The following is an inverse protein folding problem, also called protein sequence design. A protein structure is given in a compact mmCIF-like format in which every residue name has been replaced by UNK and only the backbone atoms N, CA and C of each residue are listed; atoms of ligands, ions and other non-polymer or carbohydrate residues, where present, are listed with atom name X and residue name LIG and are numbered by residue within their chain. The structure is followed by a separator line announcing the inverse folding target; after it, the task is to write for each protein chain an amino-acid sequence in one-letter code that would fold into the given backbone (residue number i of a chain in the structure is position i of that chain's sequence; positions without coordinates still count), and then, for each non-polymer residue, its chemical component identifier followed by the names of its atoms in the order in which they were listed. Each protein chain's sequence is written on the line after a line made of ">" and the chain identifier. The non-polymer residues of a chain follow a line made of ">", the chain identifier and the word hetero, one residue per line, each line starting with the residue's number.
data_IF_107027809209
#
_entry.id   IF_107027809209
#
_cell.length_a   1.000
_cell.length_b   1.000
_cell.length_c   1.000
_cell.angle_alpha   90.00
_cell.angle_beta   90.00
_cell.angle_gamma   90.00
#
_symmetry.space_group_name_H-M   'P 1'
#
loop_
_entity.id
_entity.type
_entity.pdbx_description
1 polymer ?
#
# COMPACT_ATOMS: atom_id res chain seq x y z
N UNK A 1 -28.53 -14.85 85.67
CA UNK A 1 -28.98 -13.18 85.58
C UNK A 1 -28.78 -13.22 83.66
N UNK A 2 -29.63 -13.11 83.19
CA UNK A 2 -29.74 -12.89 81.22
C UNK A 2 -29.83 -11.86 81.34
N UNK A 3 -28.62 -10.92 80.70
CA UNK A 3 -28.98 -9.56 80.12
C UNK A 3 -29.74 -10.13 78.93
N UNK A 4 -30.39 -9.00 78.69
CA UNK A 4 -31.42 -8.93 77.47
C UNK A 4 -30.51 -7.53 76.49
N UNK A 5 -29.97 -7.78 75.64
CA UNK A 5 -29.89 -6.67 74.60
C UNK A 5 -30.78 -5.70 73.71
N UNK A 6 -31.19 -4.73 74.02
CA UNK A 6 -31.97 -4.34 73.04
C UNK A 6 -31.68 -3.95 71.79
N UNK A 7 -32.22 -4.32 70.66
CA UNK A 7 -31.81 -3.79 69.25
C UNK A 7 -32.58 -2.18 69.08
N UNK A 8 -31.42 -1.40 68.85
CA UNK A 8 -31.53 -0.14 68.70
C UNK A 8 -32.44 0.13 66.94
N UNK A 9 -33.24 0.98 66.99
CA UNK A 9 -33.83 1.54 66.08
C UNK A 9 -33.32 2.26 65.27
N UNK A 10 -32.95 2.05 63.83
CA UNK A 10 -31.89 2.28 62.41
C UNK A 10 -33.23 4.08 62.43
N UNK A 11 -32.70 5.23 62.34
CA UNK A 11 -32.93 6.22 62.10
C UNK A 11 -32.91 6.93 60.94
N UNK A 12 -33.72 7.38 60.36
CA UNK A 12 -34.09 8.02 59.23
C UNK A 12 -32.97 8.69 58.49
N UNK A 13 -32.03 8.91 59.18
CA UNK A 13 -30.71 10.06 58.95
C UNK A 13 -29.81 8.56 58.80
N UNK A 14 -29.77 7.62 59.22
CA UNK A 14 -28.97 6.22 58.78
C UNK A 14 -28.88 5.81 57.34
N UNK A 15 -30.46 5.59 56.88
CA UNK A 15 -30.81 5.62 56.01
C UNK A 15 -30.52 6.01 54.63
N UNK A 16 -30.38 7.66 54.98
CA UNK A 16 -30.06 8.40 54.25
C UNK A 16 -28.32 8.45 54.17
N UNK A 17 -27.34 8.25 54.87
CA UNK A 17 -26.47 7.80 54.67
C UNK A 17 -25.65 6.53 54.15
N UNK A 18 -26.89 5.63 54.00
CA UNK A 18 -26.86 4.23 53.47
C UNK A 18 -26.91 4.45 51.90
N UNK A 19 -28.16 5.59 51.54
CA UNK A 19 -28.25 5.72 50.42
C UNK A 19 -27.08 6.40 49.13
N UNK A 20 -26.71 7.42 50.31
CA UNK A 20 -25.39 8.04 49.49
C UNK A 20 -24.41 7.42 49.02
N UNK A 21 -24.02 6.28 49.91
CA UNK A 21 -22.81 5.37 49.42
C UNK A 21 -22.83 4.45 48.45
N UNK A 22 -24.47 4.44 47.64
CA UNK A 22 -24.48 3.12 46.36
C UNK A 22 -24.69 4.22 45.07
N UNK A 23 -24.57 5.50 45.28
CA UNK A 23 -24.19 6.38 44.09
C UNK A 23 -22.48 6.61 43.69
N UNK A 24 -21.94 5.82 44.12
CA UNK A 24 -20.28 5.73 44.05
C UNK A 24 -19.54 4.65 42.80
N UNK A 25 -20.60 3.85 42.89
CA UNK A 25 -20.00 2.78 41.76
C UNK A 25 -19.88 3.42 40.86
N UNK A 26 -18.25 2.73 39.92
CA UNK A 26 -18.52 3.56 38.66
C UNK A 26 -19.56 2.84 37.70
N UNK A 27 -20.16 3.44 36.75
CA UNK A 27 -20.79 2.93 35.91
C UNK A 27 -20.32 2.01 35.09
N UNK A 28 -20.31 0.78 34.90
CA UNK A 28 -19.70 -0.18 34.57
C UNK A 28 -20.87 -0.09 33.36
N UNK A 29 -20.17 0.56 32.18
CA UNK A 29 -21.09 -0.09 30.64
C UNK A 29 -21.28 -1.24 30.71
N UNK A 30 -22.67 -1.72 30.96
CA UNK A 30 -23.22 -2.87 30.86
C UNK A 30 -23.07 -2.60 28.75
N UNK A 31 -22.32 -3.09 28.32
CA UNK A 31 -22.42 -3.35 27.03
C UNK A 31 -23.84 -3.80 26.48
N UNK A 32 -24.76 -3.54 26.26
CA UNK A 32 -25.47 -3.55 25.44
C UNK A 32 -25.39 -4.74 24.82
N UNK A 33 -26.00 -6.11 24.85
CA UNK A 33 -25.34 -7.29 24.10
C UNK A 33 -26.41 -6.67 22.89
N UNK A 34 -25.12 -6.17 21.84
CA UNK A 34 -25.70 -6.34 20.16
C UNK A 34 -26.57 -6.67 20.17
N UNK A 35 -27.74 -6.80 19.67
CA UNK A 35 -28.22 -7.93 18.67
C UNK A 35 -27.71 -8.59 18.11
N UNK A 36 -27.79 -9.84 17.44
CA UNK A 36 -26.66 -10.42 16.60
C UNK A 36 -26.95 -10.25 15.53
N UNK A 37 -26.27 -9.05 14.80
CA UNK A 37 -25.94 -8.38 13.45
C UNK A 37 -24.96 -8.82 12.51
N UNK A 38 -25.49 -8.61 11.16
CA UNK A 38 -24.57 -9.49 10.18
C UNK A 38 -23.99 -8.11 9.81
N UNK A 39 -22.01 -8.47 9.35
CA UNK A 39 -21.39 -7.31 8.99
C UNK A 39 -20.84 -7.96 7.26
N UNK A 40 -20.90 -7.46 6.78
CA UNK A 40 -20.91 -7.29 4.53
C UNK A 40 -19.56 -7.13 4.25
N UNK A 41 -18.20 -7.77 4.15
CA UNK A 41 -17.03 -6.94 4.17
C UNK A 41 -16.71 -7.03 2.52
N UNK A 42 -15.78 -6.70 2.01
CA UNK A 42 -15.49 -6.35 0.31
C UNK A 42 -14.14 -6.10 0.51
N UNK A 43 -13.00 -7.37 0.89
CA UNK A 43 -11.97 -7.14 0.88
C UNK A 43 -11.11 -7.42 -0.76
N UNK A 44 -10.00 -7.03 -0.42
CA UNK A 44 -8.91 -7.43 -2.13
C UNK A 44 -8.64 -9.07 -2.07
N UNK A 45 -9.04 -9.61 -3.04
CA UNK A 45 -8.38 -10.84 -3.69
C UNK A 45 -6.99 -11.04 -3.60
N UNK A 46 -6.35 -11.51 -2.60
CA UNK A 46 -4.35 -11.19 -2.48
C UNK A 46 -3.96 -11.65 -3.78
N UNK A 47 -2.46 -11.37 -4.53
CA UNK A 47 -2.08 -11.56 -5.28
C UNK A 47 -1.06 -12.90 -4.49
N UNK A 48 -1.07 -13.11 -3.59
CA UNK A 48 -0.59 -14.33 -2.70
C UNK A 48 -1.45 -15.23 -2.29
N UNK A 49 -2.04 -15.77 -3.11
CA UNK A 49 -3.28 -16.94 -2.74
C UNK A 49 -3.33 -17.46 -1.48
N UNK A 50 -2.11 -17.84 -0.87
CA UNK A 50 -2.25 -18.63 0.81
C UNK A 50 -2.97 -17.19 1.87
N UNK A 51 -2.74 -15.84 1.74
CA UNK A 51 -3.19 -14.76 2.21
C UNK A 51 -4.85 -14.92 2.31
N UNK A 52 -5.62 -15.41 1.10
CA UNK A 52 -6.76 -15.51 1.61
C UNK A 52 -8.10 -16.48 2.54
N UNK A 53 -7.32 -17.77 2.74
CA UNK A 53 -8.40 -18.22 3.58
C UNK A 53 -7.84 -18.32 4.76
N UNK A 54 -6.39 -17.33 4.97
CA UNK A 54 -6.11 -16.91 6.47
C UNK A 54 -6.92 -15.83 7.06
N UNK A 55 -7.19 -14.79 6.06
CA UNK A 55 -8.34 -13.88 6.12
C UNK A 55 -9.51 -14.39 6.44
N UNK A 56 -9.98 -15.07 5.63
CA UNK A 56 -11.36 -15.58 5.93
C UNK A 56 -11.38 -16.24 7.33
N UNK A 57 -10.48 -17.06 7.96
CA UNK A 57 -10.39 -17.54 9.31
C UNK A 57 -10.33 -16.54 10.47
N UNK A 58 -9.44 -15.98 10.29
CA UNK A 58 -9.52 -14.59 11.59
C UNK A 58 -11.15 -13.45 11.55
N UNK A 59 -11.60 -13.71 9.97
CA UNK A 59 -12.89 -12.82 10.42
C UNK A 59 -13.90 -13.81 10.68
N UNK A 60 -13.96 -14.98 10.44
CA UNK A 60 -14.81 -16.02 11.16
C UNK A 60 -14.69 -16.46 12.74
N UNK A 61 -13.38 -16.35 13.12
CA UNK A 61 -12.87 -16.21 14.62
C UNK A 61 -13.77 -14.88 15.37
N UNK A 62 -13.25 -13.80 14.75
CA UNK A 62 -14.06 -12.71 15.46
C UNK A 62 -15.47 -12.53 15.43
N UNK A 63 -16.02 -13.08 14.13
CA UNK A 63 -17.48 -13.06 14.02
C UNK A 63 -18.13 -14.20 15.34
N UNK A 64 -17.50 -15.19 15.31
CA UNK A 64 -17.71 -16.63 16.36
C UNK A 64 -17.85 -15.68 17.75
N UNK A 65 -16.53 -15.17 18.19
CA UNK A 65 -16.42 -14.93 19.38
C UNK A 65 -17.15 -13.51 19.86
N UNK A 66 -18.00 -12.75 19.32
CA UNK A 66 -18.61 -11.58 19.03
C UNK A 66 -20.39 -12.18 18.76
N UNK A 67 -20.34 -13.29 17.94
CA UNK A 67 -22.01 -13.51 17.86
C UNK A 67 -22.57 -12.26 16.73
N UNK A 68 -21.62 -11.96 15.71
CA UNK A 68 -21.98 -11.54 14.53
C UNK A 68 -21.90 -12.60 13.53
N UNK A 69 -22.68 -12.59 12.26
CA UNK A 69 -22.84 -13.26 11.12
C UNK A 69 -21.88 -11.98 10.31
N UNK A 70 -20.33 -12.92 9.81
CA UNK A 70 -19.51 -11.93 9.16
C UNK A 70 -19.68 -12.94 7.40
N UNK A 71 -19.99 -11.99 7.05
CA UNK A 71 -19.53 -12.31 5.03
C UNK A 71 -18.40 -11.64 4.70
N UNK A 72 -17.96 -12.35 4.09
CA UNK A 72 -16.47 -11.72 3.51
C UNK A 72 -16.30 -12.41 1.78
N UNK A 73 -16.54 -10.86 1.01
CA UNK A 73 -16.02 -10.98 -0.41
C UNK A 73 -14.74 -10.32 -0.93
N UNK A 74 -14.33 -11.63 -1.71
CA UNK A 74 -12.55 -11.27 -1.91
C UNK A 74 -13.00 -10.60 -3.41
N UNK A 75 -12.07 -10.12 -3.35
CA UNK A 75 -12.54 -8.71 -4.89
C UNK A 75 -11.08 -8.40 -5.78
N UNK A 76 -11.58 -9.08 -6.36
CA UNK A 76 -10.18 -8.92 -7.63
C UNK A 76 -9.66 -7.50 -7.85
N UNK A 77 -8.42 -6.97 -8.04
CA UNK A 77 -7.91 -5.97 -8.39
C UNK A 77 -6.94 -6.22 -9.11
N UNK A 78 -6.23 -4.73 -9.57
CA UNK A 78 -5.01 -4.49 -10.77
C UNK A 78 -5.53 -4.34 -12.11
N UNK A 79 -6.56 -3.40 -12.15
CA UNK A 79 -6.89 -2.57 -13.84
C UNK A 79 -8.41 -1.56 -12.89
N UNK A 80 -8.50 -1.31 -13.71
CA UNK A 80 -9.90 0.08 -13.51
C UNK A 80 -10.89 -0.90 -13.75
N UNK A 81 -11.15 -2.08 -14.87
CA UNK A 81 -12.13 -2.91 -14.84
C UNK A 81 -11.93 -4.71 -13.94
N UNK A 82 -11.51 -3.89 -12.83
CA UNK A 82 -11.44 -5.42 -11.75
C UNK A 82 -12.52 -4.75 -10.66
N UNK A 83 -13.26 -6.15 -10.29
CA UNK A 83 -14.48 -5.92 -9.46
C UNK A 83 -13.94 -5.49 -8.92
N UNK A 84 -12.80 -4.79 -7.99
CA UNK A 84 -12.80 -3.40 -6.54
C UNK A 84 -13.16 -2.27 -6.92
N UNK A 85 -12.67 -1.69 -7.63
CA UNK A 85 -12.49 -0.48 -8.31
C UNK A 85 -14.57 -0.60 -8.51
N UNK A 86 -15.00 -1.23 -9.37
CA UNK A 86 -16.36 -1.56 -10.05
C UNK A 86 -17.01 -1.34 -9.30
N UNK A 87 -17.13 -2.03 -7.80
CA UNK A 87 -17.83 -2.31 -6.56
C UNK A 87 -17.66 -1.21 -5.93
N UNK A 88 -16.81 -0.62 -5.54
CA UNK A 88 -16.10 0.82 -4.64
C UNK A 88 -17.56 1.86 -5.58
N UNK A 89 -17.18 2.03 -6.62
CA UNK A 89 -18.16 2.90 -8.05
C UNK A 89 -19.58 2.93 -7.48
N UNK A 90 -20.26 1.34 -7.77
CA UNK A 90 -21.13 1.21 -7.80
C UNK A 90 -22.37 1.39 -6.17
N UNK A 91 -21.68 1.19 -5.36
CA UNK A 91 -21.96 1.10 -3.74
C UNK A 91 -21.75 2.83 -3.12
N UNK A 92 -20.69 3.15 -3.39
CA UNK A 92 -20.41 4.65 -3.40
C UNK A 92 -22.08 5.72 -4.23
N UNK A 93 -22.01 5.17 -5.09
CA UNK A 93 -23.14 5.81 -6.38
C UNK A 93 -25.24 5.46 -5.31
N UNK A 94 -24.99 4.11 -5.33
CA UNK A 94 -26.13 3.58 -4.69
C UNK A 94 -26.50 3.97 -3.47
N UNK A 95 -25.11 4.08 -2.26
CA UNK A 95 -25.77 4.28 -0.87
C UNK A 95 -25.96 2.86 -0.04
N UNK A 96 -25.86 1.59 -0.79
CA UNK A 96 -26.33 0.30 -0.18
C UNK A 96 -25.12 -0.70 -0.85
N UNK A 97 -25.14 -1.43 0.09
CA UNK A 97 -23.80 -2.89 -0.21
C UNK A 97 -23.38 -3.53 0.80
N UNK A 98 -21.72 -3.18 0.93
CA UNK A 98 -20.79 -3.58 1.93
C UNK A 98 -21.03 -2.85 3.26
N UNK A 99 -20.76 -3.25 4.33
CA UNK A 99 -20.64 -2.48 5.51
C UNK A 99 -19.25 -1.97 5.13
N UNK A 100 -17.76 -2.55 5.34
CA UNK A 100 -16.63 -2.25 4.97
C UNK A 100 -15.86 -2.59 3.56
N UNK A 101 -15.06 -1.78 2.80
CA UNK A 101 -14.65 -1.84 1.60
C UNK A 101 -13.08 -1.62 1.92
N UNK A 102 -12.25 -2.22 0.89
CA UNK A 102 -10.90 -2.22 0.53
C UNK A 102 -10.87 -0.75 -0.28
N UNK A 103 -9.81 -0.19 -0.21
CA UNK A 103 -9.44 0.81 -1.32
C UNK A 103 -7.74 0.65 -0.78
N UNK A 104 -7.69 1.34 -2.65
CA UNK A 104 -5.80 0.88 -2.72
C UNK A 104 -5.18 2.78 -2.86
N UNK A 105 -3.75 2.81 -2.48
CA UNK A 105 -3.28 3.79 -2.97
C UNK A 105 -4.48 5.26 -2.59
N UNK A 106 -4.96 5.80 -3.66
CA UNK A 106 -5.51 7.08 -3.53
C UNK A 106 -6.56 6.90 -3.87
N UNK A 107 -7.50 5.89 -3.46
CA UNK A 107 -9.16 5.66 -3.92
C UNK A 107 -10.04 6.59 -2.37
N UNK A 108 -9.15 6.18 -1.04
CA UNK A 108 -9.69 7.02 -0.07
C UNK A 108 -10.11 8.53 -0.67
N UNK A 109 -8.95 9.31 -1.38
CA UNK A 109 -9.59 10.35 -1.24
C UNK A 109 -10.49 10.86 -2.59
N UNK A 110 -10.46 9.69 -3.13
CA UNK A 110 -12.14 9.35 -4.10
C UNK A 110 -13.27 9.50 -3.55
N UNK A 111 -13.07 8.60 -2.81
CA UNK A 111 -14.52 8.02 -2.15
C UNK A 111 -14.86 8.72 -0.18
N UNK A 112 -13.69 9.43 -0.15
CA UNK A 112 -13.79 10.23 1.84
C UNK A 112 -15.22 10.57 1.88
N UNK A 113 -15.70 11.23 1.18
CA UNK A 113 -16.96 11.67 1.55
C UNK A 113 -18.19 10.86 1.72
N UNK A 114 -18.40 9.41 1.27
CA UNK A 114 -19.09 8.70 1.77
C UNK A 114 -18.52 7.87 2.33
N UNK A 115 -17.02 7.47 3.20
CA UNK A 115 -17.08 7.16 4.15
C UNK A 115 -16.61 7.95 5.74
N UNK A 116 -16.96 7.29 7.06
CA UNK A 116 -17.19 7.56 7.94
C UNK A 116 -15.77 7.92 8.20
N UNK A 117 -15.10 8.81 9.56
CA UNK A 117 -14.30 9.22 10.01
C UNK A 117 -13.36 7.90 10.80
N UNK A 118 -12.48 7.53 11.07
CA UNK A 118 -11.84 6.78 11.89
C UNK A 118 -10.59 6.94 12.55
N UNK A 119 -10.50 8.21 13.40
CA UNK A 119 -9.48 9.25 13.86
C UNK A 119 -9.67 7.79 15.50
N UNK A 120 -10.75 7.64 16.11
CA UNK A 120 -10.65 6.75 17.02
C UNK A 120 -10.52 5.64 17.05
N UNK A 121 -10.28 4.76 15.62
CA UNK A 121 -9.47 3.50 15.58
C UNK A 121 -7.94 3.70 15.18
N UNK A 122 -7.81 4.23 14.46
CA UNK A 122 -6.20 5.05 13.62
C UNK A 122 -5.21 5.53 15.10
N UNK A 123 -6.24 6.66 15.66
CA UNK A 123 -5.54 7.16 17.06
C UNK A 123 -5.01 5.65 17.94
N UNK A 124 -5.79 5.25 18.80
CA UNK A 124 -5.88 4.32 19.03
C UNK A 124 -4.31 3.11 19.13
N UNK A 125 -4.67 2.36 17.93
CA UNK A 125 -3.79 1.99 16.56
C UNK A 125 -2.43 2.00 17.15
N UNK A 126 -2.00 4.05 16.72
CA UNK A 126 -0.85 4.41 16.73
C UNK A 126 -0.46 4.55 18.40
N UNK A 127 -1.20 5.08 19.32
CA UNK A 127 -1.42 5.22 20.60
C UNK A 127 -0.74 3.99 21.41
N UNK A 128 -1.22 2.44 20.66
CA UNK A 128 -0.38 1.42 21.05
C UNK A 128 0.64 0.45 21.02
N UNK A 129 1.01 1.15 19.06
CA UNK A 129 1.85 0.74 18.23
C UNK A 129 3.03 1.65 17.75
N UNK A 130 2.93 2.69 17.88
CA UNK A 130 3.82 3.39 17.52
C UNK A 130 3.02 4.31 16.02
N UNK A 131 3.92 5.10 15.57
CA UNK A 131 3.79 5.63 14.36
C UNK A 131 3.37 5.35 13.18
N UNK A 132 2.38 5.05 12.52
CA UNK A 132 1.70 5.37 10.98
C UNK A 132 3.11 5.42 9.72
N UNK A 133 2.94 4.77 8.59
CA UNK A 133 3.76 5.05 7.89
C UNK A 133 3.11 6.50 7.09
N UNK A 134 4.31 7.81 7.09
CA UNK A 134 3.93 8.88 6.57
C UNK A 134 3.16 9.22 5.22
N UNK A 135 2.98 8.05 3.75
CA UNK A 135 2.83 8.39 3.08
C UNK A 135 1.56 7.18 2.96
N UNK A 136 0.86 6.23 3.85
CA UNK A 136 -0.31 6.22 4.32
C UNK A 136 -1.05 7.06 4.86
N UNK A 137 -0.42 7.86 5.57
CA UNK A 137 -0.97 9.08 6.31
C UNK A 137 -1.61 9.98 5.36
N UNK A 138 -0.74 10.17 4.69
CA UNK A 138 -0.90 11.37 3.34
C UNK A 138 -2.06 11.04 2.67
N UNK A 139 -1.96 9.43 1.93
CA UNK A 139 -3.39 9.27 1.30
C UNK A 139 -4.41 8.86 1.77
N UNK A 140 -4.42 8.56 3.02
CA UNK A 140 -6.05 8.65 3.73
C UNK A 140 -6.47 9.82 4.56
N UNK A 141 -5.48 10.57 5.16
CA UNK A 141 -5.81 11.94 5.94
C UNK A 141 -6.62 12.91 4.92
N UNK A 142 -8.02 13.17 5.49
CA UNK A 142 -9.01 14.43 4.33
C UNK A 142 -9.02 15.66 5.68
N UNK A 143 -8.29 16.79 5.31
CA UNK A 143 -8.70 17.97 6.47
C UNK A 143 -8.27 17.35 8.00
N UNK A 144 -7.14 16.89 8.10
CA UNK A 144 -6.31 16.17 9.37
C UNK A 144 -7.42 15.40 9.67
N UNK A 145 -8.10 14.38 9.26
CA UNK A 145 -9.02 13.26 9.69
C UNK A 145 -8.85 12.60 9.19
N UNK A 146 -8.89 10.92 9.89
CA UNK A 146 -8.54 8.99 9.17
C UNK A 146 -10.15 8.83 8.44
N UNK A 147 -9.59 8.88 7.16
CA UNK A 147 -10.90 8.48 6.49
C UNK A 147 -11.07 6.99 6.26
N UNK A 148 -10.29 6.61 6.17
CA UNK A 148 -10.11 4.63 6.43
C UNK A 148 -8.77 4.37 7.05
N UNK A 149 -9.08 3.06 7.62
CA UNK A 149 -7.83 2.18 8.78
C UNK A 149 -6.82 2.20 7.49
N UNK A 150 -5.45 2.35 7.74
CA UNK A 150 -4.08 1.47 6.56
C UNK A 150 -3.85 0.16 7.56
N UNK A 151 -4.48 -0.72 6.64
CA UNK A 151 -3.75 -1.79 6.62
C UNK A 151 -2.73 -2.50 6.07
N UNK A 152 -2.02 -3.61 6.39
CA UNK A 152 -0.88 -4.22 6.12
C UNK A 152 -1.58 -5.24 5.02
N UNK A 153 -2.68 -5.43 4.85
CA UNK A 153 -3.09 -6.38 3.66
C UNK A 153 -3.01 -5.64 2.26
N UNK A 154 -2.36 -6.10 1.40
CA UNK A 154 -2.34 -5.50 0.49
C UNK A 154 -1.44 -4.24 0.23
N UNK A 155 -0.67 -3.77 1.40
CA UNK A 155 0.17 -2.37 1.85
C UNK A 155 1.61 -3.37 1.04
N UNK A 156 2.45 -2.56 0.28
CA UNK A 156 3.76 -2.98 -0.34
C UNK A 156 4.65 -1.79 -0.64
N UNK A 157 6.08 -2.07 -0.94
CA UNK A 157 6.91 -1.46 -1.09
C UNK A 157 7.17 -2.23 -2.65
N UNK A 158 8.00 -1.50 -3.59
CA UNK A 158 8.18 -1.76 -4.68
C UNK A 158 9.56 -1.74 -5.43
N UNK A 159 10.18 -2.64 -4.57
CA UNK A 159 12.10 -2.34 -5.16
C UNK A 159 11.80 -3.22 -6.35
N UNK A 160 13.59 -3.02 -6.34
CA UNK A 160 14.13 -4.11 -7.55
C UNK A 160 14.26 -5.39 -7.85
N UNK A 161 13.28 -6.00 -8.81
CA UNK A 161 13.66 -7.36 -8.39
C UNK A 161 13.96 -8.50 -9.74
N UNK A 162 15.51 -8.38 -9.86
CA UNK A 162 16.26 -8.59 -10.93
C UNK A 162 16.71 -10.32 -11.29
N UNK A 163 16.98 -10.25 -12.12
CA UNK A 163 18.03 -12.08 -12.51
C UNK A 163 19.56 -11.63 -12.14
N UNK A 164 19.92 -12.51 -11.17
CA UNK A 164 21.01 -12.63 -10.69
C UNK A 164 22.31 -12.89 -12.10
N UNK A 165 21.71 -14.08 -12.86
CA UNK A 165 22.56 -13.91 -14.11
C UNK A 165 22.91 -12.76 -14.90
N UNK A 166 21.64 -12.23 -15.62
CA UNK A 166 21.43 -11.05 -16.53
C UNK A 166 22.83 -10.31 -15.80
N UNK A 167 22.52 -9.57 -14.69
CA UNK A 167 23.44 -8.62 -14.01
C UNK A 167 24.70 -8.97 -14.25
N UNK A 168 24.80 -10.84 -13.47
CA UNK A 168 26.49 -11.01 -13.46
C UNK A 168 27.25 -10.97 -15.09
N UNK A 169 26.34 -11.31 -16.16
CA UNK A 169 26.94 -10.76 -17.60
C UNK A 169 27.56 -9.85 -18.01
N UNK A 170 26.79 -8.61 -16.99
CA UNK A 170 26.90 -7.32 -17.61
C UNK A 170 28.29 -6.76 -16.45
N UNK A 171 28.48 -7.57 -15.83
CA UNK A 171 30.12 -7.79 -14.62
C UNK A 171 29.50 -7.04 -13.44
N UNK A 172 28.09 -7.02 -13.32
CA UNK A 172 27.67 -6.82 -11.64
C UNK A 172 26.82 -7.88 -11.27
N UNK A 173 27.16 -7.14 -10.04
CA UNK A 173 27.05 -8.57 -8.57
C UNK A 173 25.94 -7.52 -7.59
N UNK A 174 24.80 -8.15 -8.20
CA UNK A 174 23.89 -7.80 -7.71
C UNK A 174 23.18 -8.06 -5.73
N UNK A 175 23.99 -9.09 -5.95
CA UNK A 175 23.86 -9.40 -4.38
C UNK A 175 24.94 -9.03 -3.28
N UNK A 176 25.74 -8.34 -3.93
CA UNK A 176 26.52 -7.39 -3.44
C UNK A 176 26.09 -5.66 -2.99
N UNK A 177 24.99 -5.27 -3.67
CA UNK A 177 24.05 -4.34 -3.71
C UNK A 177 23.34 -4.64 -2.25
N UNK A 178 22.81 -5.78 -2.42
CA UNK A 178 21.69 -5.95 -0.85
C UNK A 178 21.74 -7.35 -0.80
N UNK A 179 23.61 -7.77 0.19
CA UNK A 179 23.56 -8.94 1.22
C UNK A 179 22.27 -9.30 2.13
N UNK A 180 21.92 -10.51 2.15
CA UNK A 180 21.43 -11.22 2.87
C UNK A 180 21.52 -11.19 4.23
N UNK A 181 22.32 -9.89 4.63
CA UNK A 181 22.69 -9.34 5.58
C UNK A 181 22.41 -8.21 6.03
N UNK A 182 22.44 -7.83 7.21
CA UNK A 182 22.04 -6.48 7.91
C UNK A 182 22.88 -5.63 7.22
N UNK A 183 22.60 -4.36 6.70
CA UNK A 183 23.44 -3.04 6.46
C UNK A 183 23.84 -3.14 5.31
N UNK A 184 24.55 -1.33 4.75
CA UNK A 184 24.67 -1.05 3.56
C UNK A 184 25.45 -1.27 3.17
N UNK A 185 25.88 -1.73 1.66
CA UNK A 185 26.97 -1.53 0.95
C UNK A 185 27.41 -0.49 0.10
N UNK A 186 28.82 -0.61 -0.11
CA UNK A 186 29.36 0.45 -0.89
C UNK A 186 28.82 0.14 -2.00
N UNK A 187 28.84 -1.03 -2.85
CA UNK A 187 27.90 -0.93 -3.92
C UNK A 187 27.00 -0.63 -4.50
N UNK A 188 25.95 -0.38 -3.38
CA UNK A 188 24.49 0.33 -3.28
C UNK A 188 24.16 1.68 -3.91
N UNK A 189 25.16 2.54 -3.92
CA UNK A 189 25.46 3.69 -4.43
C UNK A 189 25.69 3.84 -6.08
N UNK A 190 26.20 3.11 -6.63
CA UNK A 190 26.33 2.31 -7.61
C UNK A 190 25.42 2.11 -8.93
N UNK A 191 24.30 1.63 -7.92
CA UNK A 191 22.79 1.60 -8.14
C UNK A 191 21.83 2.26 -8.86
N UNK A 192 22.20 3.39 -9.85
CA UNK A 192 21.32 4.65 -10.39
C UNK A 192 20.94 4.09 -11.07
N UNK A 193 19.75 5.08 -11.80
CA UNK A 193 19.13 5.30 -12.85
C UNK A 193 19.48 5.74 -14.26
N UNK A 194 20.89 6.14 -14.01
CA UNK A 194 21.62 6.40 -15.24
C UNK A 194 22.27 4.64 -15.12
N UNK A 195 22.63 3.89 -14.39
CA UNK A 195 22.62 2.56 -14.79
C UNK A 195 21.63 2.04 -15.03
N UNK A 196 20.44 2.26 -15.07
CA UNK A 196 19.31 1.01 -15.35
C UNK A 196 18.89 1.31 -16.72
N UNK A 197 19.78 2.80 -16.94
CA UNK A 197 19.23 3.11 -18.33
C UNK A 197 20.29 2.34 -19.22
N UNK A 198 21.94 2.62 -19.01
CA UNK A 198 23.00 1.68 -19.54
C UNK A 198 22.98 0.50 -19.93
N UNK A 199 22.32 0.03 -18.95
CA UNK A 199 21.76 -1.57 -19.42
C UNK A 199 20.99 -1.67 -19.97
N UNK A 200 20.02 -1.30 -20.23
CA UNK A 200 18.73 -1.38 -21.10
C UNK A 200 18.92 -2.21 -22.48
N UNK A 201 19.74 -1.65 -23.21
CA UNK A 201 20.33 -1.88 -24.56
C UNK A 201 20.40 -3.34 -24.21
N UNK A 202 21.39 -3.65 -23.51
CA UNK A 202 22.00 -5.17 -23.47
C UNK A 202 20.58 -6.11 -22.86
N UNK A 203 19.93 -5.74 -22.27
CA UNK A 203 18.94 -6.34 -21.41
C UNK A 203 17.60 -6.36 -23.13
N UNK A 204 17.35 -5.64 -23.70
CA UNK A 204 16.93 -5.37 -25.00
C UNK A 204 17.10 -6.96 -25.76
N UNK A 205 18.51 -6.64 -26.17
CA UNK A 205 19.67 -7.80 -27.10
C UNK A 205 19.20 -9.08 -26.55
N UNK A 206 19.57 -9.32 -25.34
CA UNK A 206 19.08 -10.26 -24.40
C UNK A 206 17.69 -11.20 -25.02
N UNK A 207 16.78 -10.77 -25.43
CA UNK A 207 15.31 -10.47 -25.36
C UNK A 207 14.85 -10.83 -23.35
N UNK A 208 15.21 -9.95 -23.19
CA UNK A 208 14.93 -10.00 -21.63
C UNK A 208 14.57 -8.18 -20.66
N UNK A 209 14.07 -7.96 -21.99
CA UNK A 209 13.31 -6.12 -21.61
C UNK A 209 12.86 -6.18 -20.02
N UNK A 210 13.57 -5.57 -19.45
CA UNK A 210 12.49 -4.93 -18.33
C UNK A 210 10.70 -5.32 -18.35
N UNK A 211 10.65 -5.35 -17.06
CA UNK A 211 8.96 -5.72 -17.21
C UNK A 211 8.63 -4.20 -16.32
N UNK A 212 8.85 -3.20 -17.31
CA UNK A 212 8.32 -1.79 -16.62
C UNK A 212 7.27 -1.63 -17.34
N UNK A 213 6.24 -0.94 -17.23
CA UNK A 213 5.23 -0.44 -17.62
C UNK A 213 5.13 1.14 -17.75
N UNK A 214 4.30 1.50 -18.62
CA UNK A 214 4.36 3.25 -19.26
C UNK A 214 2.70 3.37 -19.37
N UNK A 215 1.63 2.26 -18.86
CA UNK A 215 0.28 2.75 -19.34
C UNK A 215 0.25 3.22 -17.67
N UNK A 216 -1.44 3.23 -18.06
CA UNK A 216 -2.19 3.72 -16.52
C UNK A 216 -2.94 2.98 -15.60
N UNK A 217 -1.67 2.45 -15.30
CA UNK A 217 -1.75 1.54 -14.00
C UNK A 217 -0.96 1.59 -13.04
N UNK A 218 -1.50 1.41 -11.67
CA UNK A 218 -0.52 1.81 -10.56
C UNK A 218 1.05 1.52 -10.51
N UNK A 219 1.34 -0.34 -10.57
CA UNK A 219 2.36 -0.03 -11.40
C UNK A 219 3.28 0.69 -11.85
N UNK A 220 3.18 1.18 -13.19
CA UNK A 220 3.40 1.52 -14.19
C UNK A 220 3.74 3.16 -13.40
N UNK A 221 2.81 3.72 -12.79
CA UNK A 221 2.64 5.36 -12.07
C UNK A 221 3.81 5.02 -10.80
N UNK A 222 3.63 4.70 -9.95
CA UNK A 222 4.59 3.89 -9.26
C UNK A 222 6.29 3.67 -9.70
N UNK A 223 6.76 3.45 -10.54
CA UNK A 223 7.85 3.60 -11.51
C UNK A 223 8.25 4.70 -11.96
N UNK A 224 7.32 5.70 -12.34
CA UNK A 224 7.53 6.74 -12.85
C UNK A 224 7.57 7.71 -11.43
N UNK A 225 6.77 7.72 -10.54
CA UNK A 225 6.70 8.16 -9.79
C UNK A 225 8.00 8.34 -8.83
N UNK A 226 8.36 7.11 -8.89
CA UNK A 226 9.93 6.97 -7.98
C UNK A 226 10.74 7.40 -8.99
N UNK A 227 11.50 7.32 -10.64
CA UNK A 227 12.18 7.90 -10.87
C UNK A 227 11.66 9.78 -10.52
N UNK A 228 10.57 10.31 -10.77
CA UNK A 228 10.11 11.54 -10.62
C UNK A 228 10.64 12.07 -9.35
N UNK A 229 10.65 11.77 -8.08
CA UNK A 229 10.84 11.63 -6.94
C UNK A 229 12.65 11.42 -6.32
N UNK A 230 13.09 10.44 -7.51
CA UNK A 230 14.67 10.39 -7.40
C UNK A 230 15.38 11.53 -8.14
N UNK A 231 14.89 12.17 -9.07
CA UNK A 231 14.88 13.33 -9.83
C UNK A 231 14.99 15.00 -8.95
N UNK A 232 13.93 14.22 -7.91
CA UNK A 232 13.29 16.00 -7.39
C UNK A 232 12.05 16.40 -8.42
N UNK A 233 11.26 15.85 -8.99
CA UNK A 233 10.43 16.44 -10.17
C UNK A 233 9.19 16.31 -9.37
N UNK A 234 8.54 17.81 -9.63
CA UNK A 234 6.52 16.72 -9.47
C UNK A 234 6.30 17.50 -10.40
N UNK A 235 4.82 17.59 -11.07
CA UNK A 235 4.07 18.00 -11.75
C UNK A 235 3.08 19.29 -11.19
N UNK A 236 3.06 19.11 -10.11
CA UNK A 236 2.39 19.96 -8.93
C UNK A 236 3.16 20.16 -7.65
N UNK A 237 3.42 21.18 -7.20
CA UNK A 237 4.12 21.47 -5.72
C UNK A 237 3.12 21.38 -4.81
N UNK A 238 3.84 21.14 -3.73
CA UNK A 238 3.41 21.32 -2.25
C UNK A 238 2.07 22.72 -1.88
N UNK A 239 2.49 23.64 -2.87
CA UNK A 239 1.39 24.62 -2.38
C UNK A 239 0.41 24.45 -3.36
N UNK A 240 0.06 23.33 -4.53
CA UNK A 240 -0.48 23.21 -5.89
C UNK A 240 -0.17 23.81 -7.09
N UNK A 241 0.65 24.58 -6.78
CA UNK A 241 0.98 25.05 -8.10
C UNK A 241 1.92 24.34 -9.38
N UNK A 242 1.58 24.40 -10.41
CA UNK A 242 2.09 23.68 -11.88
C UNK A 242 3.03 23.76 -11.93
N UNK A 243 3.73 22.72 -11.76
CA UNK A 243 5.55 22.65 -12.11
C UNK A 243 6.12 22.02 -13.44
N UNK A 244 4.78 21.49 -13.93
CA UNK A 244 5.54 20.36 -15.31
C UNK A 244 6.34 20.90 -16.13
N UNK A 245 6.89 22.06 -16.14
CA UNK A 245 8.19 23.47 -17.18
C UNK A 245 9.09 22.64 -16.37
N UNK A 246 9.20 22.56 -15.07
CA UNK A 246 10.76 22.58 -13.83
C UNK A 246 11.86 21.90 -14.63
N UNK A 247 13.02 22.37 -14.51
CA UNK A 247 14.22 21.50 -15.14
C UNK A 247 13.66 20.08 -14.65
N UNK A 248 14.15 19.56 -13.52
CA UNK A 248 13.66 18.11 -12.60
C UNK A 248 12.78 17.60 -13.67
N UNK A 249 11.57 18.23 -14.09
CA UNK A 249 10.14 17.07 -14.99
C UNK A 249 11.07 16.65 -16.18
N UNK A 250 11.24 17.58 -17.15
CA UNK A 250 12.06 17.77 -18.52
C UNK A 250 12.86 16.73 -18.14
N UNK A 251 13.88 16.55 -17.34
CA UNK A 251 15.32 15.73 -17.35
C UNK A 251 14.29 14.19 -16.98
N UNK A 252 12.87 13.99 -16.38
CA UNK A 252 12.72 12.78 -16.31
C UNK A 252 12.20 12.66 -17.62
N UNK A 253 11.61 13.14 -18.07
CA UNK A 253 10.81 13.09 -19.44
C UNK A 253 12.09 13.07 -20.65
N UNK A 254 12.62 13.13 -20.44
CA UNK A 254 13.97 12.79 -21.55
C UNK A 254 14.96 11.70 -21.31
N UNK A 255 15.17 11.51 -19.80
CA UNK A 255 15.55 9.83 -19.54
C UNK A 255 14.48 9.08 -20.18
N UNK A 256 13.11 9.11 -19.96
CA UNK A 256 11.67 8.23 -19.99
C UNK A 256 11.72 8.31 -21.77
N UNK A 257 12.36 9.19 -22.54
CA UNK A 257 11.96 8.84 -23.89
C UNK A 257 13.79 8.09 -24.54
N UNK A 258 14.55 8.07 -23.42
CA UNK A 258 15.64 7.32 -23.95
C UNK A 258 15.63 5.75 -23.45
N UNK A 259 14.64 6.04 -22.45
CA UNK A 259 14.33 4.10 -21.58
C UNK A 259 13.37 3.52 -22.61
N UNK A 260 12.71 4.10 -23.02
CA UNK A 260 10.97 3.28 -23.25
C UNK A 260 11.75 2.50 -24.90
N UNK A 261 12.47 2.89 -25.75
CA UNK A 261 13.09 2.03 -26.57
C UNK A 261 13.82 0.61 -26.69
N UNK A 262 13.55 0.54 -25.19
CA UNK A 262 14.49 -0.75 -24.44
C UNK A 262 13.26 -1.38 -24.00
N UNK A 263 11.81 -0.72 -23.63
CA UNK A 263 11.31 -2.02 -23.02
C UNK A 263 10.28 -2.34 -23.88
N UNK A 264 9.45 -3.49 -23.47
CA UNK A 264 8.62 -4.30 -24.09
C UNK A 264 7.60 -3.34 -24.95
N UNK A 265 7.49 -4.04 -26.47
CA UNK A 265 6.85 -3.27 -26.93
C UNK A 265 5.55 -2.49 -26.83
N UNK A 266 4.30 -3.64 -25.68
CA UNK A 266 3.22 -3.50 -25.60
C UNK A 266 3.48 -2.67 -24.20
N UNK A 267 4.07 -2.15 -23.69
CA UNK A 267 4.62 -1.55 -22.68
C UNK A 267 3.58 0.01 -22.05
N UNK A 268 2.97 0.09 -22.71
CA UNK A 268 1.89 1.26 -22.91
C UNK A 268 0.61 0.62 -22.25
N UNK A 269 0.27 -0.81 -22.66
CA UNK A 269 -0.89 -1.32 -22.94
C UNK A 269 -0.79 -2.50 -21.44
N UNK A 270 0.23 -2.00 -20.59
CA UNK A 270 0.76 -3.31 -19.56
C UNK A 270 -0.96 -3.25 -18.40
N UNK A 271 -0.64 -3.51 -17.51
CA UNK A 271 -1.77 -4.29 -16.34
C UNK A 271 -0.29 -4.41 -15.25
N UNK A 272 -1.42 -4.34 -14.28
CA UNK A 272 -0.61 -4.55 -12.96
C UNK A 272 -0.27 -6.18 -12.80
N UNK A 273 -0.48 -7.05 -13.01
CA UNK A 273 -0.13 -8.11 -13.98
C UNK A 273 1.06 -8.56 -14.61
N UNK A 274 1.40 -7.69 -15.77
CA UNK A 274 2.25 -7.95 -16.59
C UNK A 274 3.29 -8.20 -16.59
N UNK A 275 4.32 -7.32 -15.13
CA UNK A 275 5.36 -7.38 -14.87
C UNK A 275 5.48 -8.91 -14.21
N UNK A 276 4.58 -9.12 -13.26
CA UNK A 276 4.44 -10.60 -12.47
C UNK A 276 4.83 -11.77 -14.03
N UNK A 277 3.94 -11.45 -15.10
CA UNK A 277 4.02 -12.51 -15.84
C UNK A 277 5.29 -12.44 -16.75
N UNK A 278 5.90 -11.35 -16.85
CA UNK A 278 6.90 -10.78 -17.38
C UNK A 278 8.04 -11.68 -16.72
N UNK A 279 8.81 -11.44 -15.34
CA UNK A 279 9.43 -12.48 -14.15
C UNK A 279 9.05 -13.94 -14.60
N UNK A 280 7.62 -14.11 -14.48
CA UNK A 280 7.86 -15.88 -14.29
C UNK A 280 8.12 -16.64 -15.61
N UNK A 281 7.89 -15.64 -16.59
CA UNK A 281 7.91 -16.15 -17.65
C UNK A 281 9.72 -16.66 -18.61
N UNK A 282 10.78 -15.78 -17.60
CA UNK A 282 11.65 -15.63 -17.92
C UNK A 282 12.52 -14.64 -18.96
N UNK A 283 11.15 -13.76 -19.11
CA UNK A 283 11.68 -12.70 -20.49
C UNK A 283 12.01 -11.20 -20.03
N UNK A 284 12.34 -11.51 -18.41
CA UNK A 284 12.60 -9.91 -18.20
C UNK A 284 13.83 -10.37 -17.06
N UNK A 285 14.67 -9.39 -17.40
CA UNK A 285 15.87 -9.15 -16.38
C UNK A 285 15.69 -8.05 -15.07
N UNK A 286 14.66 -7.85 -14.91
CA UNK A 286 14.28 -7.11 -13.88
C UNK A 286 12.86 -6.10 -13.78
N UNK A 287 12.47 -6.39 -12.73
CA UNK A 287 10.73 -5.66 -12.88
C UNK A 287 10.89 -4.63 -11.16
N UNK A 288 9.70 -4.09 -11.12
CA UNK A 288 9.89 -3.12 -9.81
C UNK A 288 8.79 -3.44 -9.39
N UNK A 289 8.82 -4.71 -8.21
CA UNK A 289 7.32 -5.58 -8.13
C UNK A 289 7.79 -6.19 -6.17
N UNK A 290 6.71 -5.99 -5.36
CA UNK A 290 6.96 -6.95 -4.24
C UNK A 290 7.24 -8.22 -4.46
N UNK A 291 6.97 -9.18 -3.51
CA UNK A 291 7.91 -10.75 -3.93
C UNK A 291 6.46 -11.45 -4.57
N UNK A 292 5.15 -11.08 -4.57
CA UNK A 292 4.42 -11.69 -5.19
C UNK A 292 4.75 -12.15 -6.50
N UNK A 293 5.43 -11.99 -7.59
CA UNK A 293 6.00 -11.79 -8.82
C UNK A 293 6.74 -13.79 -8.40
N UNK A 294 7.16 -13.36 -7.79
CA UNK A 294 8.55 -14.31 -6.85
C UNK A 294 7.83 -15.69 -6.45
N UNK A 295 7.16 -15.09 -5.56
CA UNK A 295 6.46 -16.30 -4.81
C UNK A 295 5.83 -17.51 -6.22
N UNK A 296 4.77 -16.72 -6.98
CA UNK A 296 4.22 -17.66 -7.76
C UNK A 296 5.38 -18.04 -8.46
N UNK A 297 6.59 -17.65 -9.20
CA UNK A 297 7.49 -18.34 -9.56
C UNK A 297 8.46 -19.27 -8.73
N UNK A 298 8.46 -19.19 -7.59
CA UNK A 298 8.79 -20.46 -7.18
C UNK A 298 7.88 -21.51 -6.89
N UNK A 299 7.09 -21.64 -7.24
CA UNK A 299 5.89 -23.00 -7.87
C UNK A 299 6.14 -23.23 -9.37
N UNK A 300 5.98 -21.96 -9.76
CA UNK A 300 5.70 -22.56 -11.45
C UNK A 300 6.75 -22.60 -12.62
N UNK A 301 8.12 -21.28 -12.31
CA UNK A 301 9.32 -21.52 -12.67
C UNK A 301 10.14 -21.26 -11.79
N UNK A 302 10.66 -22.59 -10.75
CA UNK A 302 11.39 -22.40 -9.77
C UNK A 302 13.27 -22.07 -10.37
N UNK A 303 13.27 -22.32 -11.42
CA UNK A 303 14.89 -22.06 -12.31
C UNK A 303 14.78 -20.27 -12.16
N UNK A 304 13.91 -19.76 -12.32
CA UNK A 304 13.66 -18.43 -12.58
C UNK A 304 13.67 -17.87 -11.51
N UNK A 305 12.61 -18.31 -9.98
CA UNK A 305 13.31 -17.80 -8.96
C UNK A 305 14.48 -18.55 -7.94
N UNK A 306 15.16 -19.01 -8.57
CA UNK A 306 16.34 -18.74 -8.32
C UNK A 306 17.64 -18.48 -8.67
N UNK A 307 17.09 -17.80 -10.11
CA UNK A 307 17.74 -16.54 -10.51
C UNK A 307 17.43 -14.84 -10.33
N UNK A 308 16.77 -14.78 -9.15
CA UNK A 308 16.26 -13.47 -8.61
C UNK A 308 16.80 -12.83 -7.07
N UNK A 309 17.69 -11.58 -7.16
CA UNK A 309 17.45 -11.27 -6.14
C UNK A 309 16.89 -9.81 -6.37
N UNK A 310 16.73 -9.38 -4.68
CA UNK A 310 15.79 -8.48 -4.48
C UNK A 310 16.91 -7.21 -4.10
N UNK A 311 16.56 -5.56 -4.43
CA UNK A 311 17.50 -4.97 -4.23
C UNK A 311 16.99 -3.46 -4.46
N UNK A 312 17.33 -2.71 -3.39
CA UNK A 312 17.08 -1.06 -3.36
C UNK A 312 16.41 -0.80 -4.84
N UNK A 313 15.29 0.50 -5.38
CA UNK A 313 15.03 1.16 -6.51
C UNK A 313 16.48 1.95 -6.58
N UNK A 314 17.34 2.62 -7.76
CA UNK A 314 17.87 3.26 -8.45
C UNK A 314 18.36 4.89 -7.33
N UNK A 315 19.01 5.05 -7.14
CA UNK A 315 18.76 6.33 -6.32
C UNK A 315 19.17 6.98 -7.76
N UNK A 316 18.25 8.49 -7.57
CA UNK A 316 18.93 9.53 -8.28
C UNK A 316 19.60 10.58 -8.07
N UNK A 317 19.60 11.82 -8.78
CA UNK A 317 20.05 13.04 -8.28
C UNK A 317 19.93 13.72 -7.15
N UNK A 318 18.83 13.32 -6.68
CA UNK A 318 18.28 13.58 -5.88
C UNK A 318 17.71 13.26 -4.18
N UNK A 319 17.41 11.97 -4.63
CA UNK A 319 17.17 10.52 -3.92
C UNK A 319 17.23 9.31 -4.23
N UNK A 320 17.09 8.47 -3.37
CA UNK A 320 16.46 6.99 -3.62
C UNK A 320 14.93 6.83 -3.10
N UNK A 321 13.76 6.92 -3.82
CA UNK A 321 12.86 6.50 -4.17
C UNK A 321 11.87 5.28 -3.73
N UNK A 322 11.17 4.74 -2.82
CA UNK A 322 11.17 3.34 -3.53
C UNK A 322 9.50 3.82 -3.02
N UNK A 323 8.86 3.13 -4.27
CA UNK A 323 7.32 3.23 -4.22
C UNK A 323 6.80 2.53 -2.93
N UNK A 324 5.42 3.18 -2.23
CA UNK A 324 4.92 2.57 -1.68
C UNK A 324 3.21 2.50 -1.71
N UNK A 325 2.63 1.93 -1.26
CA UNK A 325 1.41 1.19 -2.24
C UNK A 325 0.45 0.67 -0.47
N UNK A 326 -0.15 2.02 -0.13
CA UNK A 326 -0.51 1.24 1.41
C UNK A 326 -2.38 1.18 1.16
N UNK A 327 -2.86 -0.01 1.26
CA UNK A 327 -3.72 -0.40 1.02
C UNK A 327 -4.72 0.44 2.51
N UNK A 328 -6.05 -0.13 2.66
CA UNK A 328 -6.54 0.77 3.75
C UNK A 328 -8.17 -0.04 3.77
N UNK A 329 -8.87 0.11 4.58
CA UNK A 329 -10.21 -0.20 4.97
C UNK A 329 -10.86 0.84 5.28
N UNK A 330 -12.16 1.17 4.73
CA UNK A 330 -12.85 2.56 4.88
C UNK A 330 -14.36 1.85 5.29
N UNK A 331 -14.95 1.86 5.94
CA UNK A 331 -16.60 1.80 6.31
C UNK A 331 -17.63 3.18 5.89
N UNK A 332 -18.08 2.58 5.11
CA UNK A 332 -19.21 3.23 4.28
C UNK A 332 -20.58 3.85 5.38
N UNK A 333 -20.77 5.75 4.75
CA UNK A 333 -21.82 6.18 6.06
C UNK A 333 -23.18 5.78 5.86
N UNK A 334 -23.17 5.12 4.65
CA UNK A 334 -24.54 4.41 4.84
C UNK A 334 -24.41 2.71 5.27
N UNK A 335 -23.51 2.60 5.77
CA UNK A 335 -23.83 0.83 6.94
C UNK A 335 -24.39 1.28 8.36
N UNK A 336 -25.09 0.69 8.90
CA UNK A 336 -25.86 0.41 10.45
C UNK A 336 -24.94 -0.09 11.16
N UNK A 337 -23.70 -0.69 11.17
CA UNK A 337 -23.00 -1.32 11.48
C UNK A 337 -21.69 -1.03 11.83
N UNK A 338 -21.65 -0.14 11.68
CA UNK A 338 -20.01 1.24 12.51
C UNK A 338 -19.62 0.69 12.94
N UNK A 339 -19.91 0.57 14.44
CA UNK A 339 -19.44 0.17 15.42
C UNK A 339 -18.77 -1.22 15.58
N UNK A 340 -19.90 -2.40 14.86
CA UNK A 340 -19.14 -3.65 14.99
C UNK A 340 -17.89 -3.68 14.03
N UNK A 341 -17.87 -3.22 12.67
CA UNK A 341 -17.02 -2.60 11.48
C UNK A 341 -16.12 -2.24 12.26
N UNK A 342 -15.72 -1.05 13.23
CA UNK A 342 -14.78 -0.35 14.00
C UNK A 342 -13.82 -1.45 14.80
N UNK A 343 -14.52 -2.34 15.21
CA UNK A 343 -14.28 -3.17 16.77
C UNK A 343 -13.56 -4.40 15.41
N UNK A 344 -13.98 -5.03 14.86
CA UNK A 344 -13.89 -6.19 13.73
C UNK A 344 -12.22 -5.61 13.17
N UNK A 345 -12.13 -4.24 12.47
CA UNK A 345 -11.08 -3.56 11.95
C UNK A 345 -9.66 -3.55 12.81
N UNK A 346 -10.21 -3.12 14.14
CA UNK A 346 -9.05 -2.95 15.19
C UNK A 346 -8.55 -4.19 15.49
N UNK A 347 -9.39 -4.95 16.08
CA UNK A 347 -9.18 -6.51 15.96
C UNK A 347 -7.91 -7.40 14.72
N UNK A 348 -8.26 -7.25 13.69
CA UNK A 348 -7.24 -7.25 12.71
C UNK A 348 -6.36 -7.01 12.49
N UNK A 349 -6.10 -5.45 12.91
CA UNK A 349 -4.76 -4.51 13.47
C UNK A 349 -4.02 -4.97 14.29
N UNK A 350 -4.34 -6.02 15.10
CA UNK A 350 -3.61 -6.30 16.31
C UNK A 350 -2.51 -7.36 15.77
N UNK A 351 -1.27 -6.77 16.75
CA UNK A 351 0.09 -7.27 16.01
C UNK A 351 -0.17 -8.87 15.78
N UNK A 352 -0.79 -9.92 16.54
CA UNK A 352 -0.74 -11.56 16.38
C UNK A 352 -1.67 -11.81 14.94
N UNK A 353 -2.43 -10.93 14.59
CA UNK A 353 -3.32 -11.11 13.46
C UNK A 353 -2.76 -10.60 12.29
N UNK A 354 -1.66 -9.24 12.24
CA UNK A 354 -1.06 -8.54 11.42
C UNK A 354 -0.10 -9.89 11.06
N UNK A 355 0.79 -10.85 12.13
CA UNK A 355 2.12 -11.13 11.96
C UNK A 355 1.58 -12.31 10.99
N UNK A 356 0.04 -13.00 11.84
CA UNK A 356 -0.42 -14.55 10.32
C UNK A 356 -0.69 -14.27 9.35
N UNK A 357 -1.24 -12.73 8.64
CA UNK A 357 -0.98 -12.15 7.51
C UNK A 357 0.26 -11.58 6.72
N UNK A 358 1.27 -11.05 7.63
CA UNK A 358 2.18 -11.06 6.74
C UNK A 358 2.70 -12.65 6.87
N UNK A 359 2.77 -13.33 6.93
CA UNK A 359 3.52 -14.63 6.91
C UNK A 359 2.75 -15.58 5.95
N UNK A 360 1.40 -15.75 5.84
CA UNK A 360 0.44 -16.24 4.82
C UNK A 360 1.00 -15.60 3.42
N UNK A 361 1.34 -14.43 3.81
CA UNK A 361 1.90 -13.76 1.93
C UNK A 361 2.96 -13.85 1.97
N UNK A 362 3.99 -14.59 2.81
CA UNK A 362 5.04 -14.46 2.70
C UNK A 362 5.84 -13.31 3.16
N UNK A 363 5.79 -12.20 3.55
CA UNK A 363 6.10 -11.43 3.73
C UNK A 363 5.89 -10.29 2.35
N UNK A 364 4.73 -10.50 1.41
CA UNK A 364 4.57 -9.70 0.55
C UNK A 364 4.06 -8.06 1.57
N UNK A 365 2.92 -8.68 2.46
CA UNK A 365 2.11 -7.56 3.15
C UNK A 365 2.94 -6.31 4.07
N UNK A 366 2.94 -5.41 3.81
CA UNK A 366 3.79 -4.63 4.93
C UNK A 366 2.59 -4.01 6.21
N UNK A 367 3.17 -4.18 6.85
CA UNK A 367 2.42 -3.06 8.09
C UNK A 367 2.78 -1.94 8.12
N UNK A 368 1.57 -1.26 8.07
CA UNK A 368 1.20 0.74 7.74
C UNK A 368 1.87 0.66 9.20
N UNK A 369 2.14 0.50 10.15
CA UNK A 369 2.90 0.15 11.85
C UNK A 369 3.64 -0.03 11.72
N UNK A 370 5.20 1.11 11.82
CA UNK A 370 6.33 0.84 11.62
C UNK A 370 7.03 -0.04 13.04
N UNK A 371 6.46 -0.16 14.22
CA UNK A 371 7.01 -0.97 15.47
C UNK A 371 6.68 -2.71 14.63
N UNK A 372 5.67 -2.52 14.00
CA UNK A 372 5.51 -4.53 13.33
C UNK A 372 6.87 -4.63 12.20
N UNK A 373 7.67 -3.60 11.63
CA UNK A 373 8.36 -4.29 10.62
C UNK A 373 9.49 -4.82 11.47
N UNK A 374 9.03 -5.94 12.26
CA UNK A 374 10.34 -6.71 12.91
C UNK A 374 9.66 -8.42 13.06
N UNK A 375 8.83 -8.71 11.96
CA UNK A 375 8.52 -10.26 11.94
C UNK A 375 9.16 -10.98 11.29
N UNK A 376 9.22 -12.22 11.81
CA UNK A 376 10.34 -13.44 11.68
C UNK A 376 10.06 -13.72 10.20
N UNK A 377 8.60 -13.51 9.43
CA UNK A 377 8.84 -13.98 7.37
C UNK A 377 10.13 -13.24 7.27
N UNK A 378 10.67 -11.86 7.30
CA UNK A 378 11.28 -11.26 6.78
C UNK A 378 12.78 -11.67 7.07
N UNK A 379 12.98 -12.30 7.96
CA UNK A 379 14.22 -12.95 8.21
C UNK A 379 14.58 -14.15 7.88
N UNK A 380 13.44 -15.49 7.14
CA UNK A 380 13.83 -16.49 6.58
C UNK A 380 13.32 -16.36 5.14
N UNK A 381 12.44 -15.78 4.74
CA UNK A 381 11.60 -15.24 3.32
C UNK A 381 12.93 -14.59 2.19
N UNK A 382 13.19 -15.30 1.08
CA UNK A 382 13.95 -14.65 0.04
C UNK A 382 13.45 -14.31 -1.35
N UNK A 383 14.12 -13.48 -2.07
CA UNK A 383 14.01 -14.46 -2.71
C UNK A 383 15.97 -14.07 -3.06
N UNK A 384 17.07 -15.43 -3.61
CA UNK A 384 16.49 -16.39 -3.88
C UNK A 384 16.09 -16.97 -2.57
N UNK A 385 15.09 -18.55 -2.63
CA UNK A 385 14.83 -19.63 -2.07
C UNK A 385 16.04 -19.91 -0.69
N UNK A 386 15.93 -19.77 0.31
CA UNK A 386 17.18 -20.04 1.75
C UNK A 386 17.76 -18.68 1.58
N UNK A 387 17.39 -17.46 1.41
CA UNK A 387 18.18 -15.93 1.73
C UNK A 387 17.38 -15.78 2.50
N UNK A 388 17.73 -14.69 3.08
CA UNK A 388 16.93 -13.92 4.48
C UNK A 388 16.42 -12.93 3.42
N UNK A 389 15.13 -12.59 3.14
CA UNK A 389 14.14 -11.69 2.47
C UNK A 389 14.79 -10.14 3.67
N UNK A 390 15.61 -9.32 3.23
CA UNK A 390 15.82 -8.23 3.71
C UNK A 390 14.60 -6.91 3.43
N UNK A 391 14.38 -7.14 1.98
CA UNK A 391 13.78 -6.26 1.69
C UNK A 391 11.99 -6.77 2.35
N UNK A 392 11.65 -5.54 2.46
CA UNK A 392 11.67 -4.05 2.49
C UNK A 392 11.09 -3.08 3.81
N UNK A 393 11.86 -3.96 5.02
CA UNK A 393 11.34 -3.72 6.21
C UNK A 393 12.75 -2.52 6.73
N UNK A 394 13.91 -2.18 5.83
CA UNK A 394 14.88 -1.36 6.20
C UNK A 394 15.13 -0.11 5.53
N UNK A 395 14.91 0.84 6.38
CA UNK A 395 15.58 1.84 5.75
C UNK A 395 16.77 2.07 5.11
N UNK A 396 17.08 1.65 3.51
CA UNK A 396 18.14 1.31 3.25
C UNK A 396 18.48 2.01 2.63
N UNK A 397 20.50 2.12 1.86
CA UNK A 397 20.70 3.41 1.45
C UNK A 397 20.08 4.52 1.37
N UNK A 398 19.98 4.84 2.39
CA UNK A 398 18.89 6.37 2.56
C UNK A 398 17.66 6.23 1.78
N UNK A 399 16.91 5.45 1.67
CA UNK A 399 15.79 5.05 0.62
C UNK A 399 14.38 5.54 1.50
N UNK A 400 13.87 6.50 0.64
CA UNK A 400 12.91 7.21 1.25
C UNK A 400 11.29 6.31 0.60
N UNK A 401 10.59 6.39 1.65
CA UNK A 401 9.23 6.22 1.44
C UNK A 401 8.41 7.18 0.79
N UNK A 402 7.82 6.66 -0.92
CA UNK A 402 7.32 7.58 -1.72
C UNK A 402 5.69 7.26 -2.10
N UNK A 403 5.16 8.28 -1.74
CA UNK A 403 3.76 8.24 -2.01
C UNK A 403 3.52 8.57 -3.62
N UNK A 404 3.27 7.90 -4.53
CA UNK A 404 3.44 8.59 -6.35
C UNK A 404 2.37 9.48 -6.46
N UNK A 405 3.27 10.70 -6.71
CA UNK A 405 2.15 12.06 -7.42
C UNK A 405 2.32 12.94 -5.96
N UNK A 406 3.19 12.75 -5.10
CA UNK A 406 3.98 13.43 -4.14
C UNK A 406 4.61 14.79 -4.73
N UNK A 407 4.94 15.94 -4.14
CA UNK A 407 4.26 16.14 -2.98
C UNK A 407 2.90 16.92 -3.37
N UNK A 408 2.57 16.43 -4.48
CA UNK A 408 0.88 17.36 -4.35
C UNK A 408 0.07 17.72 -3.57
N UNK A 409 -0.71 18.26 -3.31
CA UNK A 409 -1.95 18.35 -2.46
C UNK A 409 -3.17 17.25 -2.48
N UNK A 410 -3.28 16.16 -1.74
CA UNK A 410 -3.68 15.16 -1.54
C UNK A 410 -4.92 14.97 -2.92
N UNK A 411 -5.38 15.86 -2.78
CA UNK A 411 -7.17 15.96 -3.95
C UNK A 411 -6.40 15.46 -5.41
N UNK A 412 -5.46 16.57 -5.27
CA UNK A 412 -4.70 17.02 -6.99
C UNK A 412 -4.00 15.62 -6.81
N UNK A 413 -3.32 15.00 -6.56
CA UNK A 413 -1.75 13.69 -6.21
C UNK A 413 -2.68 12.80 -6.68
N UNK A 414 -4.32 12.40 -6.03
CA UNK A 414 -5.32 11.29 -6.40
C UNK A 414 -5.85 11.59 -7.80
N UNK A 415 -5.99 12.62 -8.59
CA UNK A 415 -6.12 12.76 -9.84
C UNK A 415 -5.12 12.24 -10.76
N UNK A 416 -3.85 13.25 -10.24
CA UNK A 416 -2.40 12.81 -11.38
C UNK A 416 -2.17 11.36 -11.27
N UNK A 417 -2.69 10.28 -10.00
CA UNK A 417 -2.51 9.03 -10.06
C UNK A 417 -3.50 8.94 -10.99
N UNK A 418 -4.74 8.85 -10.81
CA UNK A 418 -5.82 7.99 -11.62
C UNK A 418 -6.04 8.28 -13.09
N UNK A 419 -5.56 9.55 -13.16
CA UNK A 419 -5.44 9.93 -14.95
C UNK A 419 -4.00 9.26 -15.42
N UNK A 420 -3.01 9.08 -14.21
CA UNK A 420 -1.26 8.55 -14.98
C UNK A 420 -0.95 9.49 -15.57
N UNK A 421 -0.88 10.57 -15.01
CA UNK A 421 -0.81 12.18 -16.15
C UNK A 421 0.63 11.96 -16.72
N UNK A 422 1.80 11.69 -15.81
CA UNK A 422 3.01 11.75 -16.24
C UNK A 422 3.42 10.22 -17.22
N UNK A 423 2.31 9.15 -17.51
CA UNK A 423 2.72 8.37 -18.35
C UNK A 423 1.84 8.01 -19.05
N UNK A 424 0.83 9.51 -19.32
CA UNK A 424 0.27 9.77 -20.41
C UNK A 424 1.06 10.64 -21.27
N UNK A 425 1.58 11.65 -20.79
CA UNK A 425 3.01 12.53 -21.35
C UNK A 425 3.93 11.57 -21.64
N UNK A 426 4.74 10.71 -21.31
CA UNK A 426 5.75 9.48 -21.69
C UNK A 426 5.03 9.01 -22.85
N UNK A 427 3.52 8.60 -22.98
CA UNK A 427 3.33 8.12 -24.17
C UNK A 427 3.30 8.32 -25.32
N UNK A 428 2.54 9.65 -25.15
CA UNK A 428 2.43 10.72 -26.00
C UNK A 428 3.92 11.59 -26.70
N UNK A 429 4.93 11.38 -25.68
CA UNK A 429 6.01 11.61 -26.50
C UNK A 429 6.86 10.77 -27.65
N UNK A 430 6.81 9.36 -26.79
CA UNK A 430 7.12 8.08 -27.35
C UNK A 430 6.82 7.10 -28.03
N UNK A 431 5.56 7.03 -28.00
CA UNK A 431 4.80 6.39 -29.11
C UNK A 431 3.62 6.78 -30.23
N UNK A 432 3.61 8.12 -29.28
CA UNK A 432 2.48 9.01 -30.57
C UNK A 432 3.29 10.16 -31.30
N UNK A 433 4.75 10.25 -30.69
CA UNK A 433 5.65 11.05 -31.54
C UNK A 433 5.39 12.54 -31.34
N UNK A 434 4.33 13.13 -30.42
CA UNK A 434 4.14 14.57 -30.44
C UNK A 434 5.30 15.32 -29.53
N UNK A 435 5.27 16.62 -30.11
CA UNK A 435 6.56 17.51 -29.27
C UNK A 435 6.64 17.68 -28.00
N UNK A 436 7.68 17.95 -27.40
CA UNK A 436 7.85 18.11 -25.98
C UNK A 436 6.87 19.00 -25.72
N UNK A 437 6.81 20.53 -26.09
CA UNK A 437 6.26 21.59 -26.17
C UNK A 437 4.48 21.15 -26.02
N UNK A 438 3.88 20.56 -26.63
CA UNK A 438 2.58 20.36 -27.21
C UNK A 438 2.11 19.07 -25.88
N UNK A 439 2.93 18.21 -25.62
CA UNK A 439 2.36 17.55 -24.10
C UNK A 439 2.79 18.38 -23.04
N UNK A 440 4.14 19.35 -23.45
CA UNK A 440 3.46 20.35 -21.55
C UNK A 440 2.10 21.17 -21.63
N UNK A 441 1.97 21.36 -22.48
CA UNK A 441 0.81 22.71 -23.14
C UNK A 441 -0.53 21.45 -22.91
N UNK A 442 -0.30 20.38 -22.99
CA UNK A 442 -1.84 18.77 -22.88
C UNK A 442 -1.50 19.23 -21.30
N UNK A 443 -0.11 18.91 -20.24
CA UNK A 443 -0.33 18.51 -19.17
C UNK A 443 -0.61 19.52 -18.25
N UNK A 444 -0.61 20.91 -18.56
CA UNK A 444 -1.09 22.18 -17.79
C UNK A 444 -2.17 22.24 -18.22
N UNK A 445 -3.33 22.00 -19.54
CA UNK A 445 -4.50 22.40 -19.46
C UNK A 445 -5.22 21.16 -18.95
N UNK A 446 -4.67 19.46 -18.73
CA UNK A 446 -5.09 18.88 -17.38
C UNK A 446 -5.30 19.20 -15.75
N UNK A 447 -4.06 19.55 -15.52
CA UNK A 447 -4.04 19.53 -14.25
C UNK A 447 -4.89 20.82 -13.78
N UNK A 448 -4.53 21.81 -14.73
CA UNK A 448 -5.87 23.43 -14.41
C UNK A 448 -6.85 22.80 -13.85
N UNK A 449 -7.22 21.52 -14.83
CA UNK A 449 -9.36 21.10 -14.73
C UNK A 449 -8.97 20.69 -13.57
N UNK A 450 -7.77 19.64 -12.41
CA UNK A 450 -8.07 18.98 -11.28
C UNK A 450 -7.66 19.54 -10.69
N UNK A 451 -7.22 21.01 -10.78
CA UNK A 451 -7.03 22.15 -9.59
C UNK A 451 -8.53 23.01 -9.27
N UNK A 452 -9.42 23.22 -10.19
CA UNK A 452 -10.79 23.82 -10.16
C UNK A 452 -11.91 22.94 -10.58
N UNK A 453 -11.55 21.63 -9.84
CA UNK A 453 -12.69 20.48 -9.53
C UNK A 453 -12.99 20.81 -7.83
#
# INVERSE_FOLDING_TARGET
>A
MKATKTAGRLTRRDALKAGVAAAALPLVHVRTAHAAGSLKLAFWDHWVPAANPVMKQLVAEWGKKNKVDVTLDLLSAGSANSKLPLTQAAEALSGTGHDVMAFSVWDVQHYHEHLIVMDDVVDGLIKQYGAMDPAAQYMAQVKGHWMALPTSVGSQYKPACGRISFFKSQGIDVESWYPAKPGATAGAKDWTYAELLKLAPAAAKAGLHYGIGIGQTSDSVDFSGGVMRAYGAALVDAKGNITVRSEPVMQVLEYMQKLVPYLPADTASYNDASNNRALISGKSALIFNPPSAWFVARRDAPKVAADCWTFPSPVGPKARAIPYDPFFWGVWKFSKHQAAAKELLTWLQQRPQVEKLCDASAGYDIPPLMSMHNFNIWSTEGPPVGTVYNYPIRPWHDSISNASCSPAPPRIASQLFSNATFNVMVTKLTKQNQKMKDVLDWAEHEINGYINM
#
